data_IF_623970072325
#
_entry.id   IF_623970072325
#
_cell.length_a   1.000
_cell.length_b   1.000
_cell.length_c   1.000
_cell.angle_alpha   90.00
_cell.angle_beta   90.00
_cell.angle_gamma   90.00
#
_symmetry.space_group_name_H-M   'P 1'
#
loop_
_entity.id
_entity.type
_entity.pdbx_description
1 polymer ?
#
# COMPACT_ATOMS: atom_id res chain seq x y z
N UNK A 1 -2.09 10.34 -6.60
CA UNK A 1 -1.82 8.90 -6.12
C UNK A 1 -1.97 7.77 -6.86
N UNK A 2 -1.52 6.83 -6.16
CA UNK A 2 -0.97 5.53 -6.93
C UNK A 2 -2.15 4.63 -6.98
N UNK A 3 -2.03 3.86 -7.93
CA UNK A 3 -2.93 2.78 -8.58
C UNK A 3 -3.05 1.52 -7.84
N UNK A 4 -3.73 0.85 -7.84
CA UNK A 4 -3.68 -0.69 -7.30
C UNK A 4 -2.53 -1.37 -8.22
N UNK A 5 -2.53 -1.17 -9.30
CA UNK A 5 -1.53 -1.71 -10.34
C UNK A 5 0.08 -1.19 -9.78
N UNK A 6 -0.13 -0.11 -9.13
CA UNK A 6 1.58 0.88 -8.68
C UNK A 6 1.52 0.40 -7.64
N UNK A 7 0.89 -0.02 -6.45
CA UNK A 7 0.94 -0.79 -5.41
C UNK A 7 1.65 -1.92 -5.30
N UNK A 8 0.40 -2.77 -6.45
CA UNK A 8 1.26 -4.17 -6.33
C UNK A 8 2.54 -4.41 -7.10
N UNK A 9 3.02 -3.42 -8.17
CA UNK A 9 4.25 -3.57 -8.73
C UNK A 9 5.25 -3.38 -7.82
N UNK A 10 5.07 -1.99 -7.15
CA UNK A 10 5.40 -1.78 -5.66
C UNK A 10 6.38 -2.80 -4.71
N UNK A 11 5.16 -3.51 -4.22
CA UNK A 11 5.20 -4.50 -3.66
C UNK A 11 5.51 -5.80 -3.94
N UNK A 12 5.91 -6.07 -5.22
CA UNK A 12 6.42 -7.47 -6.14
C UNK A 12 7.77 -6.85 -5.93
N UNK A 13 8.12 -5.87 -6.46
CA UNK A 13 9.74 -5.50 -6.40
C UNK A 13 10.15 -4.87 -5.20
N UNK A 14 9.93 -4.86 -3.53
CA UNK A 14 10.44 -4.77 -2.97
C UNK A 14 10.44 -6.49 -2.11
N UNK A 15 9.59 -7.10 -2.43
CA UNK A 15 9.64 -8.45 -2.40
C UNK A 15 10.24 -9.28 -2.95
N UNK A 16 10.70 -8.85 -3.88
CA UNK A 16 11.30 -9.57 -5.01
C UNK A 16 10.91 -10.81 -5.16
N UNK A 17 9.27 -10.50 -5.81
CA UNK A 17 7.91 -11.34 -6.22
C UNK A 17 8.03 -10.98 -7.65
N UNK A 18 8.70 -12.09 -8.58
CA UNK A 18 8.85 -11.46 -10.04
C UNK A 18 7.20 -11.56 -11.02
N UNK A 19 6.60 -12.11 -10.86
CA UNK A 19 5.02 -12.14 -11.90
C UNK A 19 4.07 -12.18 -10.74
N UNK A 20 2.81 -11.82 -11.37
CA UNK A 20 1.79 -11.78 -10.77
C UNK A 20 0.99 -13.12 -9.87
N UNK A 21 1.95 -14.31 -10.77
CA UNK A 21 1.78 -16.20 -10.91
C UNK A 21 2.14 -16.07 -9.45
N UNK A 22 3.54 -15.74 -9.37
CA UNK A 22 4.31 -16.02 -7.46
C UNK A 22 3.45 -14.77 -7.01
N UNK A 23 2.80 -13.62 -6.76
CA UNK A 23 2.07 -13.05 -6.37
C UNK A 23 1.09 -13.76 -5.74
N UNK A 24 0.53 -14.46 -6.61
CA UNK A 24 -0.93 -14.72 -6.24
C UNK A 24 -0.69 -16.02 -5.15
N UNK A 25 0.57 -16.80 -6.04
CA UNK A 25 0.93 -18.26 -4.81
C UNK A 25 1.49 -17.66 -3.28
N UNK A 26 2.04 -16.32 -3.71
CA UNK A 26 2.35 -15.84 -2.05
C UNK A 26 0.89 -15.59 -0.96
N UNK A 27 -0.16 -15.10 -2.18
CA UNK A 27 -1.20 -14.91 -1.43
C UNK A 27 -2.33 -15.32 -0.80
N UNK A 28 -1.55 -17.03 -1.29
CA UNK A 28 -2.85 -18.08 -1.40
C UNK A 28 -4.16 -18.18 -2.30
N UNK A 29 -3.83 -16.70 -3.60
CA UNK A 29 -5.34 -16.87 -4.76
C UNK A 29 -5.11 -17.18 -5.90
N UNK A 30 -5.98 -17.15 -6.48
CA UNK A 30 -6.06 -17.39 -8.17
C UNK A 30 -5.04 -16.26 -8.56
N UNK A 31 -4.91 -16.18 -9.65
CA UNK A 31 -3.79 -15.32 -10.60
C UNK A 31 -5.33 -14.11 -11.65
N UNK A 32 -6.09 -15.10 -11.31
CA UNK A 32 -7.33 -14.17 -11.69
C UNK A 32 -7.88 -13.17 -10.90
N UNK A 33 -7.65 -13.18 -9.35
CA UNK A 33 -7.93 -12.66 -8.52
C UNK A 33 -7.06 -11.31 -8.64
N UNK A 34 -5.24 -11.41 -8.74
CA UNK A 34 -4.68 -10.66 -9.27
C UNK A 34 -5.38 -9.81 -10.24
N UNK A 35 -5.44 -9.95 -11.50
CA UNK A 35 -6.20 -9.76 -12.65
C UNK A 35 -7.41 -8.76 -11.86
N UNK A 36 -8.19 -9.46 -11.78
CA UNK A 36 -9.52 -8.65 -11.07
C UNK A 36 -9.00 -7.18 -10.16
N UNK A 37 -8.26 -7.46 -9.73
CA UNK A 37 -7.54 -6.13 -8.64
C UNK A 37 -6.63 -5.45 -9.48
N UNK A 38 -6.36 -5.61 -10.16
CA UNK A 38 -5.40 -4.72 -10.72
C UNK A 38 -6.28 -3.95 -11.99
N UNK A 39 -7.65 -4.29 -12.16
CA UNK A 39 -8.70 -4.18 -13.19
C UNK A 39 -9.65 -3.51 -12.49
N UNK A 40 -9.82 -3.11 -11.61
CA UNK A 40 -10.46 -2.35 -10.65
C UNK A 40 -11.80 -3.25 -10.06
N UNK A 41 -11.81 -4.56 -10.52
CA UNK A 41 -13.23 -5.29 -10.16
C UNK A 41 -13.37 -5.55 -8.71
N UNK A 42 -12.41 -5.80 -8.13
CA UNK A 42 -12.19 -6.22 -6.82
C UNK A 42 -11.69 -5.47 -6.22
N UNK A 43 -12.11 -5.41 -4.93
CA UNK A 43 -11.45 -4.38 -3.94
C UNK A 43 -10.20 -5.27 -2.97
N UNK A 44 -9.23 -4.72 -3.15
CA UNK A 44 -8.09 -5.43 -2.34
C UNK A 44 -8.60 -5.63 -1.01
N UNK A 45 -8.30 -6.58 -0.48
CA UNK A 45 -8.13 -7.31 0.99
C UNK A 45 -7.64 -5.87 1.91
N UNK A 46 -8.19 -5.66 2.87
CA UNK A 46 -7.05 -4.54 3.95
C UNK A 46 -6.31 -5.68 4.21
N UNK A 47 -6.34 -6.91 4.31
CA UNK A 47 -5.13 -7.54 4.90
C UNK A 47 -3.83 -7.22 4.18
N UNK A 48 -4.22 -7.40 2.37
CA UNK A 48 -3.31 -7.17 1.47
C UNK A 48 -2.60 -5.91 1.73
N UNK A 49 -3.29 -4.87 2.06
CA UNK A 49 -3.21 -3.53 1.96
C UNK A 49 -2.28 -3.40 3.32
N UNK A 50 -2.36 -3.96 4.64
CA UNK A 50 -1.31 -4.00 5.59
C UNK A 50 -0.28 -4.28 5.06
N UNK A 51 0.01 -5.57 4.63
CA UNK A 51 0.97 -6.28 4.45
C UNK A 51 1.63 -5.34 3.39
N UNK A 52 1.43 -5.12 2.10
CA UNK A 52 2.15 -3.71 1.34
C UNK A 52 2.67 -2.69 2.14
N UNK A 53 1.74 -2.04 2.96
CA UNK A 53 2.46 -0.70 3.60
C UNK A 53 2.95 -1.28 4.50
N UNK A 54 3.48 -2.31 5.09
CA UNK A 54 4.27 -2.46 6.16
C UNK A 54 6.05 -3.09 5.19
N UNK A 55 5.74 -3.87 4.21
CA UNK A 55 6.76 -4.03 2.79
C UNK A 55 7.69 -2.97 2.38
N UNK A 56 6.40 -1.95 2.55
CA UNK A 56 6.91 -0.83 1.56
C UNK A 56 7.78 0.65 3.09
N UNK A 57 7.27 -0.11 3.90
CA UNK A 57 7.33 0.91 5.12
C UNK A 57 6.55 2.38 5.21
N UNK A 58 5.36 1.91 4.26
CA UNK A 58 4.50 3.45 4.67
C UNK A 58 3.63 3.05 5.64
N UNK A 59 2.86 4.29 5.67
CA UNK A 59 1.53 4.42 6.86
C UNK A 59 0.05 3.58 5.29
N UNK A 60 -0.12 2.71 6.24
CA UNK A 60 -1.36 2.04 5.38
C UNK A 60 -2.56 2.99 4.59
N UNK A 61 -2.73 3.95 5.64
CA UNK A 61 -3.69 5.17 5.65
C UNK A 61 -3.46 5.75 4.34
N UNK A 62 -2.02 5.97 3.64
CA UNK A 62 -2.12 6.46 2.55
C UNK A 62 -2.07 5.58 1.26
N UNK A 63 -2.33 4.46 1.50
CA UNK A 63 -2.55 3.36 0.26
C UNK A 63 -4.53 3.15 0.81
N UNK A 64 -4.56 2.98 1.36
CA UNK A 64 -6.34 3.10 1.84
C UNK A 64 -6.89 4.13 0.89
N UNK A 65 -6.67 5.40 1.27
CA UNK A 65 -7.25 6.72 0.72
C UNK A 65 -6.80 6.26 -0.84
N UNK A 66 -5.75 6.29 -1.28
CA UNK A 66 -5.11 6.22 -3.06
C UNK A 66 -6.02 5.64 -3.29
N UNK A 67 -6.41 4.12 -2.72
CA UNK A 67 -7.58 2.89 -3.22
C UNK A 67 -8.87 3.81 -3.40
N UNK A 68 -9.39 4.54 -2.36
CA UNK A 68 -10.63 5.22 -2.33
C UNK A 68 -10.83 6.52 -3.27
N UNK A 69 -10.02 6.90 -3.00
CA UNK A 69 -10.03 8.40 -4.28
C UNK A 69 -10.65 8.47 -5.31
N UNK A 70 -10.33 7.75 -5.80
CA UNK A 70 -11.24 7.58 -7.24
C UNK A 70 -12.83 6.82 -7.60
N UNK A 71 -12.71 6.28 -6.46
CA UNK A 71 -14.24 6.13 -6.70
C UNK A 71 -15.13 7.12 -5.20
N UNK A 72 -14.56 8.04 -5.00
CA UNK A 72 -15.13 8.98 -3.90
C UNK A 72 -15.87 10.05 -4.75
N UNK A 73 -16.87 10.17 -3.81
CA UNK A 73 -17.80 11.41 -4.67
C UNK A 73 -16.64 12.66 -4.46
N UNK A 74 -16.93 13.42 -5.70
CA UNK A 74 -16.75 15.17 -5.64
C UNK A 74 -16.52 15.61 -4.63
N UNK A 75 -17.51 15.76 -3.41
CA UNK A 75 -17.48 16.37 -2.47
C UNK A 75 -16.38 16.10 -1.33
N UNK A 76 -16.06 14.50 -1.57
CA UNK A 76 -14.78 14.23 -0.82
C UNK A 76 -13.62 14.08 -1.00
N UNK A 77 -13.77 14.16 -2.00
CA UNK A 77 -11.97 14.13 -2.75
C UNK A 77 -11.31 15.26 -2.49
N UNK A 78 -11.50 15.94 -1.96
CA UNK A 78 -10.59 17.22 -1.80
C UNK A 78 -10.30 16.70 0.22
N UNK A 79 -10.88 16.57 0.51
CA UNK A 79 -10.91 15.62 1.87
C UNK A 79 -9.72 14.85 2.20
N UNK A 80 -10.11 13.62 0.91
CA UNK A 80 -9.27 12.69 0.63
C UNK A 80 -7.91 13.03 0.41
N UNK A 81 -7.70 13.59 -0.61
CA UNK A 81 -6.80 14.36 -1.02
C UNK A 81 -5.39 14.89 0.09
N UNK A 82 -6.34 15.76 0.94
CA UNK A 82 -5.63 16.44 1.99
C UNK A 82 -5.16 15.72 2.67
N UNK A 83 -5.59 14.06 3.33
CA UNK A 83 -5.27 13.30 3.94
C UNK A 83 -4.43 12.64 3.45
N UNK A 84 -4.23 12.12 2.08
CA UNK A 84 -2.97 11.29 1.32
C UNK A 84 -2.20 12.00 1.31
N UNK A 85 -1.61 13.38 1.46
CA UNK A 85 -0.75 14.31 1.53
C UNK A 85 0.15 14.45 2.80
N UNK A 86 -1.19 14.42 3.70
CA UNK A 86 -0.80 14.67 5.28
C UNK A 86 0.01 13.40 5.66
N UNK A 87 -0.27 12.61 5.38
CA UNK A 87 0.49 10.95 5.57
C UNK A 87 1.41 10.68 4.89
N UNK A 88 1.26 11.15 3.38
CA UNK A 88 2.72 11.08 2.65
C UNK A 88 3.88 12.02 3.24
N UNK A 89 3.56 13.04 3.21
CA UNK A 89 4.61 13.84 3.87
C UNK A 89 5.12 12.94 5.09
N UNK A 90 4.51 12.92 6.11
CA UNK A 90 4.68 12.24 7.38
C UNK A 90 5.75 11.03 7.21
N UNK A 91 4.90 10.67 6.05
CA UNK A 91 6.02 9.10 5.52
C UNK A 91 7.48 9.04 5.20
N UNK A 92 7.45 10.33 4.66
CA UNK A 92 9.01 11.15 4.25
C UNK A 92 9.87 11.78 5.22
N UNK A 93 8.83 12.22 6.26
CA UNK A 93 9.73 12.89 7.43
C UNK A 93 10.06 11.81 8.19
N UNK A 94 9.51 10.52 8.47
CA UNK A 94 9.87 9.98 9.31
C UNK A 94 11.26 9.11 8.76
N UNK A 95 11.20 8.22 7.58
CA UNK A 95 11.81 7.98 6.81
C UNK A 95 13.56 8.78 7.09
N UNK A 96 13.31 10.15 6.52
CA UNK A 96 14.55 11.30 7.05
C UNK A 96 14.92 10.76 8.84
N UNK A 97 14.44 10.79 9.43
CA UNK A 97 14.35 10.86 10.96
C UNK A 97 15.11 9.18 10.88
N UNK A 98 14.56 8.24 10.63
CA UNK A 98 15.13 6.83 10.82
C UNK A 98 16.75 6.81 10.11
N UNK A 99 16.87 7.65 8.77
CA UNK A 99 18.48 7.60 8.53
C UNK A 99 19.13 8.74 9.14
N UNK A 100 18.73 9.45 10.19
CA UNK A 100 19.24 10.53 10.60
C UNK A 100 19.95 9.72 12.26
N UNK A 101 19.11 8.46 12.12
CA UNK A 101 19.67 7.68 13.69
C UNK A 101 19.29 6.59 13.82
N UNK A 102 20.48 5.99 14.35
CA UNK A 102 20.54 4.15 14.72
C UNK A 102 19.42 3.51 15.20
N UNK A 103 18.40 4.18 15.97
CA UNK A 103 17.23 3.55 16.58
C UNK A 103 16.93 2.50 15.27
N UNK A 104 16.48 2.05 15.66
CA UNK A 104 15.84 0.54 14.70
C UNK A 104 14.32 -0.16 15.14
N UNK A 105 13.78 1.33 15.79
CA UNK A 105 12.24 0.79 15.59
C UNK A 105 11.13 0.88 14.56
N UNK A 106 10.62 0.16 14.05
CA UNK A 106 9.91 0.52 12.93
C UNK A 106 8.40 0.17 13.40
N UNK A 107 7.60 1.59 13.00
CA UNK A 107 6.08 1.04 13.77
C UNK A 107 5.29 -0.22 12.60
N UNK A 108 4.48 -1.19 12.99
CA UNK A 108 3.81 -2.06 12.54
C UNK A 108 4.50 -3.65 12.19
N UNK A 109 5.87 -3.32 13.07
CA UNK A 109 6.32 -4.75 13.28
C UNK A 109 5.63 -5.84 13.73
N UNK A 110 5.00 -5.35 15.18
CA UNK A 110 4.69 -5.66 15.94
C UNK A 110 3.68 -6.51 15.88
N UNK A 111 2.69 -5.93 15.22
CA UNK A 111 1.46 -6.30 15.03
C UNK A 111 1.23 -7.03 13.89
N UNK A 112 2.02 -7.69 13.13
CA UNK A 112 2.30 -8.51 12.15
C UNK A 112 2.21 -10.25 12.48
N UNK A 113 1.70 -10.52 13.61
CA UNK A 113 1.88 -12.07 14.24
C UNK A 113 0.47 -12.80 13.98
#
# INVERSE_FOLDING_TARGET
MKTVPQWLDMFKKYSRIRSDYALAAHWGISQSHISQYRRGRLKLPLAFVLEIAEALDRDPLEIIVSLAYPKARERDKAGLKDVYFRVALRGVANEMAANSRTCGWRPGRGWKR
#
